data_IF_894421297636
#
_entry.id   IF_894421297636
#
_cell.length_a   1.000
_cell.length_b   1.000
_cell.length_c   1.000
_cell.angle_alpha   90.00
_cell.angle_beta   90.00
_cell.angle_gamma   90.00
#
_symmetry.space_group_name_H-M   'P 1'
#
loop_
_entity.id
_entity.type
_entity.pdbx_description
1 polymer ?
#
# COMPACT_ATOMS: atom_id res chain seq x y z
N UNK A 1 6.53 12.59 20.15
CA UNK A 1 5.47 12.38 20.62
C UNK A 1 4.60 11.12 20.34
N UNK A 2 4.64 10.10 19.18
CA UNK A 2 4.42 9.29 18.24
C UNK A 2 4.39 7.90 19.13
N UNK A 3 5.07 7.88 20.04
CA UNK A 3 4.91 6.56 21.10
C UNK A 3 4.45 6.90 22.62
N UNK A 4 3.88 7.84 22.95
CA UNK A 4 3.49 7.91 24.24
C UNK A 4 1.75 7.21 23.95
N UNK A 5 1.51 6.37 24.87
CA UNK A 5 0.32 5.80 24.56
C UNK A 5 -1.25 6.50 25.00
N UNK A 6 -0.47 7.83 25.83
CA UNK A 6 -1.40 8.58 26.51
C UNK A 6 -1.72 9.43 25.51
N UNK A 7 -1.21 9.82 24.19
CA UNK A 7 -1.16 10.87 23.49
C UNK A 7 -1.86 10.51 21.94
N UNK A 8 -1.36 9.13 22.02
CA UNK A 8 -2.64 8.26 20.70
C UNK A 8 -3.85 8.46 20.38
N UNK A 9 -4.41 8.16 21.44
CA UNK A 9 -6.15 8.17 21.27
C UNK A 9 -6.80 9.40 20.57
N UNK A 10 -5.79 10.59 21.64
CA UNK A 10 -5.99 12.00 20.40
C UNK A 10 -5.55 11.86 19.28
N UNK A 11 -4.58 11.32 18.25
CA UNK A 11 -4.14 11.44 17.33
C UNK A 11 -4.75 10.50 16.10
N UNK A 12 -5.31 9.54 16.71
CA UNK A 12 -5.91 8.57 16.47
C UNK A 12 -7.64 9.23 16.11
N UNK A 13 -8.30 10.14 16.85
CA UNK A 13 -9.34 10.92 16.78
C UNK A 13 -9.34 11.98 15.66
N UNK A 14 -8.05 12.66 15.42
CA UNK A 14 -7.94 13.79 14.75
C UNK A 14 -8.17 13.06 13.40
N UNK A 15 -6.95 12.10 13.21
CA UNK A 15 -6.96 11.29 12.23
C UNK A 15 -8.35 10.57 11.47
N UNK A 16 -9.10 10.01 12.54
CA UNK A 16 -10.56 9.74 12.19
C UNK A 16 -11.44 10.61 11.52
N UNK A 17 -11.01 12.17 12.09
CA UNK A 17 -12.04 13.08 11.92
C UNK A 17 -11.37 13.58 10.45
N UNK A 18 -10.06 13.74 10.16
CA UNK A 18 -9.64 14.15 9.13
C UNK A 18 -10.05 13.07 7.77
N UNK A 19 -10.09 11.57 8.10
CA UNK A 19 -10.11 11.08 7.30
C UNK A 19 -11.78 11.43 6.39
N UNK A 20 -12.96 11.49 7.72
CA UNK A 20 -13.67 11.82 7.62
C UNK A 20 -14.18 13.15 6.66
N UNK A 21 -13.74 14.28 7.30
CA UNK A 21 -13.89 15.06 6.33
C UNK A 21 -13.14 15.37 4.69
N UNK A 22 -12.21 14.18 4.91
CA UNK A 22 -11.79 14.39 3.34
C UNK A 22 -13.09 13.51 2.61
N UNK A 23 -13.72 12.62 3.12
CA UNK A 23 -14.32 11.93 2.72
C UNK A 23 -15.69 12.65 2.49
N UNK A 24 -16.11 13.55 3.32
CA UNK A 24 -17.09 14.03 2.76
C UNK A 24 -16.93 15.51 1.93
N UNK A 25 -15.99 16.71 2.24
CA UNK A 25 -15.41 17.52 1.82
C UNK A 25 -13.99 17.27 1.51
N UNK A 26 -13.64 16.94 0.61
CA UNK A 26 -12.05 16.61 0.37
C UNK A 26 -11.86 17.69 0.30
N UNK A 27 -11.97 19.09 0.01
CA UNK A 27 -11.39 20.53 0.06
C UNK A 27 -10.82 20.69 1.80
N UNK A 28 -11.87 20.92 2.59
CA UNK A 28 -11.78 21.12 4.15
C UNK A 28 -11.76 19.62 4.48
N UNK A 29 -10.83 18.39 4.13
CA UNK A 29 -10.41 17.56 4.53
C UNK A 29 -8.68 17.87 4.62
N UNK A 30 -8.76 18.46 3.63
CA UNK A 30 -7.17 19.14 2.99
C UNK A 30 -6.78 20.24 3.97
N UNK A 31 -7.66 21.28 4.29
CA UNK A 31 -7.76 22.35 5.15
C UNK A 31 -7.02 22.16 6.45
N UNK A 32 -8.06 21.37 6.90
CA UNK A 32 -7.64 20.35 8.49
C UNK A 32 -6.31 19.80 8.16
N UNK A 33 -5.74 18.57 7.21
CA UNK A 33 -4.63 18.26 7.01
C UNK A 33 -3.47 19.13 7.02
N UNK A 34 -3.84 20.89 6.52
CA UNK A 34 -2.80 21.22 6.67
C UNK A 34 -2.70 22.08 7.76
N UNK A 35 -3.21 22.13 8.18
CA UNK A 35 -3.28 22.72 10.10
C UNK A 35 -2.69 21.86 11.14
N UNK A 36 -2.87 20.26 10.62
CA UNK A 36 -2.30 19.30 11.14
C UNK A 36 -0.81 19.56 11.23
N UNK A 37 -0.62 19.49 9.80
CA UNK A 37 1.07 19.82 9.28
C UNK A 37 1.66 20.60 9.74
N UNK A 38 1.19 21.70 10.11
CA UNK A 38 1.22 23.26 10.66
C UNK A 38 1.95 23.16 12.63
N UNK A 39 0.51 22.64 12.69
CA UNK A 39 0.89 21.72 14.31
C UNK A 39 1.66 21.21 15.03
N UNK A 40 2.35 20.50 13.89
CA UNK A 40 3.23 19.20 13.92
C UNK A 40 4.32 19.02 13.50
N UNK A 41 4.91 20.71 12.60
CA UNK A 41 5.87 20.83 11.87
C UNK A 41 6.50 19.91 10.89
N UNK A 42 5.65 19.16 10.03
CA UNK A 42 5.60 18.02 9.20
C UNK A 42 5.81 18.77 7.86
N UNK A 43 7.18 19.35 7.50
CA UNK A 43 7.55 20.45 6.19
C UNK A 43 6.95 18.96 4.80
N UNK A 44 7.17 17.86 5.17
CA UNK A 44 6.61 17.52 4.20
C UNK A 44 5.13 17.07 3.27
N UNK A 45 4.20 16.88 4.59
CA UNK A 45 2.70 16.85 4.43
C UNK A 45 2.97 17.96 3.72
N UNK A 46 2.84 19.40 3.42
CA UNK A 46 2.88 20.52 3.21
C UNK A 46 2.92 20.29 1.45
N UNK A 47 4.11 20.34 0.91
CA UNK A 47 4.17 19.99 -0.74
C UNK A 47 3.36 18.76 -1.24
N UNK A 48 2.45 17.76 -0.48
CA UNK A 48 1.77 16.82 -0.98
C UNK A 48 0.55 17.42 -0.90
N UNK A 49 0.18 18.26 0.03
CA UNK A 49 -0.47 18.96 0.10
C UNK A 49 -1.07 19.57 -1.03
N UNK A 50 0.05 20.84 -1.10
CA UNK A 50 -0.24 21.67 -2.26
C UNK A 50 -0.66 20.77 -3.95
N UNK A 51 0.11 19.98 -3.85
CA UNK A 51 0.28 19.22 -4.84
C UNK A 51 -1.44 18.52 -5.10
N UNK A 52 -1.82 18.21 -3.79
CA UNK A 52 -3.42 17.45 -3.83
C UNK A 52 -4.30 18.82 -4.15
N UNK A 53 -4.86 19.72 -3.36
CA UNK A 53 -5.04 20.95 -3.92
C UNK A 53 -5.41 21.60 -5.49
N UNK A 54 -4.15 21.22 -6.19
CA UNK A 54 -3.54 21.18 -7.37
C UNK A 54 -4.15 20.38 -8.26
N UNK A 55 -4.68 19.18 -7.94
CA UNK A 55 -4.48 18.19 -8.95
C UNK A 55 -6.33 17.83 -8.28
N UNK A 56 -7.42 18.20 -9.11
CA UNK A 56 -8.61 17.64 -8.56
C UNK A 56 -8.99 16.11 -9.04
N UNK A 57 -8.34 15.65 -9.82
CA UNK A 57 -8.51 14.16 -10.30
C UNK A 57 -7.92 13.37 -9.98
N UNK A 58 -7.17 13.64 -8.72
CA UNK A 58 -6.14 12.86 -7.45
C UNK A 58 -6.50 12.83 -6.48
N UNK A 59 -7.74 13.94 -6.07
CA UNK A 59 -8.14 14.58 -4.43
C UNK A 59 -9.39 13.53 -5.10
N UNK A 60 -9.96 13.33 -6.25
CA UNK A 60 -11.50 12.59 -6.06
C UNK A 60 -11.10 10.98 -6.19
N UNK A 61 -9.89 10.87 -6.69
CA UNK A 61 -9.71 9.81 -6.76
C UNK A 61 -9.15 8.53 -5.04
N UNK A 62 -8.38 9.74 -4.82
CA UNK A 62 -7.95 9.43 -3.41
C UNK A 62 -9.71 9.54 -2.13
N UNK A 63 -10.36 10.15 -2.51
CA UNK A 63 -11.47 10.30 -1.94
C UNK A 63 -12.26 8.86 -2.08
N UNK A 64 -12.29 8.00 -3.35
CA UNK A 64 -13.08 7.41 -3.80
C UNK A 64 -12.28 5.68 -2.86
N UNK A 65 -10.84 5.64 -3.02
CA UNK A 65 -9.89 4.89 -2.35
C UNK A 65 -10.70 4.54 -0.41
N UNK A 66 -10.41 5.89 -0.29
CA UNK A 66 -10.83 6.51 1.29
C UNK A 66 -12.38 5.36 1.82
N UNK A 67 -13.41 6.47 0.64
CA UNK A 67 -14.69 5.69 0.98
C UNK A 67 -14.76 3.64 1.02
N UNK A 68 -13.78 3.21 0.60
CA UNK A 68 -13.93 1.80 -0.13
C UNK A 68 -13.02 0.83 0.95
N UNK A 69 -12.24 1.57 1.34
CA UNK A 69 -11.20 1.18 2.34
C UNK A 69 -11.90 1.23 3.77
N UNK A 70 -11.30 0.19 4.69
CA UNK A 70 -11.85 0.18 6.22
C UNK A 70 -10.89 1.93 6.72
N UNK A 71 -11.78 2.42 7.28
CA UNK A 71 -10.73 3.50 8.20
C UNK A 71 -10.00 3.53 9.17
N UNK A 72 -10.32 2.08 9.72
CA UNK A 72 -9.04 1.52 10.81
C UNK A 72 -7.78 1.24 9.80
N UNK A 73 -7.73 0.46 8.56
CA UNK A 73 -6.64 0.24 8.21
C UNK A 73 -5.72 1.72 7.29
N UNK A 74 -6.55 2.47 7.12
CA UNK A 74 -5.83 4.18 6.40
C UNK A 74 -5.49 4.77 7.68
N UNK A 75 -6.18 4.58 8.96
CA UNK A 75 -5.32 5.50 10.02
C UNK A 75 -4.33 4.39 10.67
N UNK A 76 -3.98 3.18 10.81
CA UNK A 76 -2.54 2.48 11.22
C UNK A 76 -1.91 2.44 10.22
N UNK A 77 -1.96 2.74 8.75
CA UNK A 77 -0.96 2.53 7.95
C UNK A 77 -0.34 4.65 7.97
N UNK A 78 -1.49 5.66 8.53
CA UNK A 78 -0.60 6.36 8.38
C UNK A 78 0.10 6.42 9.79
N UNK A 79 -0.40 6.23 10.97
CA UNK A 79 0.31 5.82 12.28
C UNK A 79 1.82 5.16 12.14
N UNK A 80 1.61 3.95 11.55
CA UNK A 80 2.86 3.45 10.93
C UNK A 80 3.72 4.12 10.18
N UNK A 81 3.29 4.97 9.48
CA UNK A 81 4.49 5.76 8.25
C UNK A 81 5.12 6.96 9.14
N UNK A 82 4.22 7.49 9.86
CA UNK A 82 4.55 8.92 10.63
C UNK A 82 5.38 8.38 11.95
N UNK A 83 4.94 7.03 12.83
CA UNK A 83 5.83 6.23 13.94
C UNK A 83 7.42 6.43 12.78
N UNK A 84 7.17 5.50 11.90
CA UNK A 84 8.62 5.15 10.58
C UNK A 84 9.20 6.33 10.61
N UNK A 85 8.83 7.58 10.40
CA UNK A 85 9.65 8.44 9.78
C UNK A 85 9.86 9.56 10.90
N UNK A 86 9.29 9.25 12.20
CA UNK A 86 9.87 10.13 13.44
C UNK A 86 10.50 9.46 13.81
N UNK A 87 11.42 7.80 14.14
CA UNK A 87 11.99 7.15 14.64
C UNK A 87 13.88 7.22 13.74
N UNK A 88 14.69 7.25 14.83
CA UNK A 88 16.34 7.49 13.92
C UNK A 88 16.83 6.17 13.33
N UNK A 89 15.95 5.15 13.86
CA UNK A 89 16.44 3.84 13.08
C UNK A 89 15.52 3.30 13.16
N UNK A 90 14.88 2.77 11.81
CA UNK A 90 13.85 1.81 11.27
C UNK A 90 14.57 1.09 10.00
N UNK A 91 13.50 -0.12 10.39
CA UNK A 91 14.75 -1.25 9.31
C UNK A 91 13.35 -1.54 8.59
N UNK A 92 14.06 -2.01 6.92
CA UNK A 92 12.85 -2.32 6.01
C UNK A 92 13.28 -3.76 5.81
N UNK A 93 12.52 -4.66 5.35
CA UNK A 93 12.70 -6.02 5.26
C UNK A 93 12.22 -6.08 3.81
N UNK A 94 13.07 -6.88 2.98
CA UNK A 94 12.69 -7.56 1.87
C UNK A 94 12.43 -8.80 1.86
N UNK A 95 11.51 -9.94 1.26
CA UNK A 95 12.15 -11.06 1.28
C UNK A 95 11.21 -11.42 -0.28
N UNK A 96 12.07 -11.75 -0.94
CA UNK A 96 11.69 -12.11 -2.21
C UNK A 96 11.90 -13.85 -2.51
N UNK A 97 10.81 -14.45 -2.30
CA UNK A 97 10.60 -15.79 -2.25
C UNK A 97 10.58 -16.24 -3.62
N UNK A 98 10.56 -15.65 -4.93
CA UNK A 98 10.99 -15.76 -6.12
C UNK A 98 12.59 -15.89 -6.94
N UNK A 99 13.25 -15.31 -5.65
CA UNK A 99 14.83 -15.43 -5.67
C UNK A 99 15.57 -16.74 -4.98
N UNK A 100 14.67 -17.21 -3.97
CA UNK A 100 15.51 -17.87 -2.70
C UNK A 100 14.63 -18.76 -2.54
N UNK A 101 14.45 -19.42 -1.69
CA UNK A 101 13.69 -20.74 -0.76
C UNK A 101 12.89 -19.86 -0.10
N UNK A 102 11.62 -19.99 -0.31
CA UNK A 102 10.61 -19.52 1.15
C UNK A 102 10.54 -19.61 2.98
N UNK A 103 11.22 -18.74 3.51
CA UNK A 103 11.25 -18.65 4.64
C UNK A 103 9.96 -19.47 5.40
N UNK A 104 9.71 -20.47 5.88
CA UNK A 104 8.71 -20.95 6.62
C UNK A 104 7.81 -19.73 7.56
N UNK A 105 6.68 -20.16 8.32
CA UNK A 105 6.21 -18.70 9.16
C UNK A 105 7.05 -18.77 9.98
N UNK A 106 7.14 -19.77 11.29
CA UNK A 106 8.18 -19.67 12.09
C UNK A 106 9.27 -19.00 12.05
N UNK A 107 9.88 -19.49 10.72
CA UNK A 107 11.24 -18.33 10.57
C UNK A 107 10.64 -16.58 10.43
N UNK A 108 9.83 -16.69 9.67
CA UNK A 108 9.49 -14.79 9.56
C UNK A 108 8.96 -14.61 11.30
N UNK A 109 7.95 -15.37 11.86
CA UNK A 109 7.95 -14.76 13.18
C UNK A 109 9.17 -14.62 14.25
N UNK A 110 10.23 -15.27 13.82
CA UNK A 110 11.56 -15.50 14.91
C UNK A 110 12.23 -13.99 14.13
N UNK A 111 12.29 -13.81 13.19
CA UNK A 111 13.21 -12.43 12.70
C UNK A 111 12.27 -11.27 13.25
N UNK A 112 10.91 -11.17 12.81
CA UNK A 112 9.74 -9.81 13.19
C UNK A 112 9.95 -10.04 14.41
N UNK A 113 10.60 -10.99 15.82
CA UNK A 113 10.45 -10.70 17.12
C UNK A 113 11.89 -10.39 17.45
N UNK A 114 12.72 -10.56 16.70
CA UNK A 114 14.59 -10.03 16.82
C UNK A 114 14.52 -8.30 16.27
N UNK A 115 14.16 -7.95 15.20
CA UNK A 115 14.02 -6.89 14.67
C UNK A 115 12.81 -5.81 15.72
N UNK A 116 13.60 -4.83 16.53
CA UNK A 116 12.60 -4.04 17.28
C UNK A 116 11.91 -2.95 16.81
N UNK A 117 12.46 -2.77 15.60
CA UNK A 117 11.46 -1.48 14.55
C UNK A 117 11.94 -1.81 13.31
N UNK A 118 10.27 -1.74 12.55
CA UNK A 118 10.72 -2.41 11.47
C UNK A 118 9.76 -1.29 11.26
N UNK A 119 9.64 -0.02 9.76
CA UNK A 119 9.44 0.68 8.71
C UNK A 119 7.93 -0.34 8.61
N UNK A 120 7.95 -1.18 7.52
CA UNK A 120 7.32 -1.76 6.35
C UNK A 120 8.35 -3.26 6.12
N UNK A 121 7.82 -4.15 6.23
CA UNK A 121 8.36 -5.70 4.93
C UNK A 121 7.35 -6.26 3.64
N UNK A 122 8.38 -5.97 3.18
CA UNK A 122 7.74 -6.60 1.55
C UNK A 122 7.85 -7.85 1.18
N UNK A 123 6.55 -8.55 0.82
CA UNK A 123 7.02 -10.15 0.42
C UNK A 123 6.35 -10.02 -0.49
N UNK A 124 7.25 -10.76 -1.64
CA UNK A 124 7.79 -11.34 -3.40
C UNK A 124 6.94 -12.70 -2.81
N UNK A 125 5.77 -13.17 -3.27
CA UNK A 125 5.39 -14.15 -3.24
C UNK A 125 5.32 -15.07 -4.41
N UNK A 126 5.73 -16.35 -4.10
CA UNK A 126 5.65 -17.50 -5.70
C UNK A 126 4.77 -18.79 -5.27
N UNK A 127 3.72 -19.42 -5.01
CA UNK A 127 3.44 -20.27 -4.66
C UNK A 127 3.75 -20.68 -3.71
N UNK A 128 3.28 -19.66 -2.54
CA UNK A 128 3.52 -19.92 -1.07
C UNK A 128 3.14 -20.89 -0.56
N UNK A 129 2.67 -21.96 -0.10
CA UNK A 129 2.16 -22.63 0.93
C UNK A 129 1.34 -22.30 1.93
N UNK A 130 2.19 -22.00 2.67
CA UNK A 130 1.68 -21.66 4.23
C UNK A 130 1.03 -19.97 4.34
N UNK A 131 0.45 -19.22 2.88
CA UNK A 131 0.17 -17.72 2.67
C UNK A 131 -0.64 -17.30 3.95
N UNK A 132 -1.82 -18.29 3.75
CA UNK A 132 -3.08 -18.38 5.05
C UNK A 132 -2.31 -17.90 6.51
N UNK A 133 -1.26 -19.02 6.60
CA UNK A 133 -0.66 -18.88 7.83
C UNK A 133 0.49 -17.59 8.05
N UNK A 134 0.65 -17.09 7.31
CA UNK A 134 1.53 -16.15 7.21
C UNK A 134 0.62 -14.86 7.52
N UNK A 135 -0.19 -14.59 6.63
CA UNK A 135 -1.70 -13.47 6.97
C UNK A 135 -1.23 -13.40 8.36
N UNK A 136 -2.17 -14.32 8.94
CA UNK A 136 -2.54 -14.44 10.43
C UNK A 136 -1.45 -14.18 11.51
N UNK A 137 -0.06 -14.38 11.14
CA UNK A 137 1.56 -13.84 11.65
C UNK A 137 1.38 -12.43 11.30
N UNK A 138 1.13 -11.75 10.47
CA UNK A 138 1.03 -10.79 9.73
C UNK A 138 0.62 -9.83 10.82
N UNK A 139 -1.05 -9.97 11.28
CA UNK A 139 -2.22 -9.28 11.69
C UNK A 139 -1.85 -9.49 12.64
N UNK A 140 -1.33 -9.88 13.28
CA UNK A 140 -0.21 -9.46 14.90
C UNK A 140 0.29 -8.31 14.93
N UNK A 141 1.28 -8.41 14.29
CA UNK A 141 2.31 -7.22 14.06
C UNK A 141 1.73 -5.78 13.97
N UNK A 142 1.44 -5.71 14.66
CA UNK A 142 0.65 -3.84 14.32
C UNK A 142 0.87 -2.95 14.07
N UNK A 143 1.90 -3.03 14.72
CA UNK A 143 3.29 -1.83 14.77
C UNK A 143 4.11 -1.59 13.39
N UNK A 144 3.92 -2.65 12.60
CA UNK A 144 4.54 -2.80 11.15
C UNK A 144 3.48 -2.88 9.76
N UNK A 145 3.89 -2.39 8.83
CA UNK A 145 3.27 -2.23 7.47
C UNK A 145 3.81 -3.53 7.10
N UNK A 146 2.96 -4.40 6.36
CA UNK A 146 3.22 -5.10 5.15
C UNK A 146 2.54 -4.99 4.05
N UNK A 147 3.16 -5.13 3.35
CA UNK A 147 2.74 -5.34 1.43
C UNK A 147 3.78 -7.07 1.01
N UNK A 148 2.30 -7.16 0.66
CA UNK A 148 2.79 -8.72 -0.13
C UNK A 148 2.12 -8.72 -1.14
N UNK A 149 2.58 -9.06 -2.28
CA UNK A 149 2.92 -8.85 -3.27
C UNK A 149 2.62 -10.47 -4.24
N UNK A 150 1.43 -10.92 -4.91
CA UNK A 150 0.95 -11.88 -5.39
C UNK A 150 0.63 -12.56 -6.57
N UNK A 151 0.44 -13.30 -7.20
CA UNK A 151 -0.14 -13.51 -8.57
C UNK A 151 -1.83 -13.62 -8.07
N UNK A 152 -2.91 -13.14 -8.78
CA UNK A 152 -4.18 -13.48 -8.38
C UNK A 152 -4.86 -14.30 -8.02
N UNK A 153 -4.42 -15.70 -8.54
CA UNK A 153 -4.60 -16.85 -8.78
C UNK A 153 -4.22 -17.41 -7.39
N UNK A 154 -3.56 -16.85 -6.53
CA UNK A 154 -3.04 -17.78 -5.11
C UNK A 154 -3.88 -16.82 -4.31
N UNK A 155 -4.96 -16.17 -4.46
CA UNK A 155 -6.30 -15.76 -3.67
C UNK A 155 -7.28 -16.76 -3.66
N UNK A 156 -7.23 -17.65 -2.35
CA UNK A 156 -8.45 -18.14 -1.66
C UNK A 156 -9.64 -17.78 -1.09
N UNK A 157 -10.72 -18.45 -0.47
CA UNK A 157 -11.48 -17.29 -0.08
C UNK A 157 -10.93 -17.66 1.35
N UNK A 158 -9.85 -18.62 1.99
CA UNK A 158 -9.35 -18.33 3.33
C UNK A 158 -8.27 -17.19 3.80
N UNK A 159 -7.98 -17.23 2.36
CA UNK A 159 -6.90 -15.87 2.38
C UNK A 159 -7.17 -14.99 2.71
N UNK A 160 -8.83 -14.29 1.59
CA UNK A 160 -9.35 -13.35 1.93
C UNK A 160 -9.81 -13.16 3.45
N UNK A 161 -10.15 -14.21 3.75
CA UNK A 161 -11.12 -14.03 5.08
C UNK A 161 -10.03 -13.76 5.81
N UNK A 162 -8.49 -14.49 6.03
CA UNK A 162 -7.79 -13.69 6.78
C UNK A 162 -7.64 -12.15 6.35
N UNK A 163 -7.24 -12.09 5.35
CA UNK A 163 -7.04 -10.26 5.04
C UNK A 163 -8.51 -9.26 5.49
N UNK A 164 -9.27 -9.79 5.51
CA UNK A 164 -10.54 -8.84 5.79
C UNK A 164 -10.62 -8.27 7.31
N UNK A 165 -9.34 -9.25 7.88
CA UNK A 165 -9.16 -9.01 9.51
C UNK A 165 -8.19 -8.04 10.02
N UNK A 166 -7.36 -7.96 8.81
CA UNK A 166 -5.90 -7.12 8.84
C UNK A 166 -6.11 -5.35 8.97
N UNK A 167 -5.35 -4.38 9.57
CA UNK A 167 -5.29 -3.15 9.35
C UNK A 167 -4.23 -2.71 9.06
N UNK A 168 -3.05 -3.31 8.87
CA UNK A 168 -1.70 -3.42 8.55
C UNK A 168 -0.90 -4.06 7.31
N UNK A 169 -1.66 -4.66 6.58
CA UNK A 169 -1.61 -5.54 5.30
C UNK A 169 -2.09 -4.59 4.25
N UNK A 170 -1.14 -4.73 3.20
CA UNK A 170 -2.11 -3.90 1.74
C UNK A 170 -1.46 -5.05 0.83
N UNK A 171 -2.13 -5.21 0.20
CA UNK A 171 -2.22 -6.86 -0.65
C UNK A 171 -2.13 -5.94 -2.47
N UNK A 172 -0.79 -6.53 -3.02
CA UNK A 172 -0.23 -6.59 -4.57
C UNK A 172 -1.18 -7.30 -5.20
N UNK A 173 -1.40 -7.20 -6.67
CA UNK A 173 -1.70 -8.21 -7.07
C UNK A 173 -1.16 -8.08 -8.46
N UNK A 174 -0.59 -9.32 -9.24
CA UNK A 174 0.05 -8.87 -10.17
C UNK A 174 -1.08 -8.31 -11.73
N UNK A 175 -0.33 -7.69 -12.63
CA UNK A 175 -1.42 -6.76 -13.08
C UNK A 175 -0.98 -7.53 -14.62
N UNK A 176 -0.68 -8.33 -14.98
CA UNK A 176 0.08 -8.88 -16.12
C UNK A 176 -1.35 -9.14 -16.64
N UNK A 177 -1.94 -9.85 -16.42
CA UNK A 177 -3.16 -10.26 -16.86
C UNK A 177 -4.33 -9.26 -16.46
N UNK A 178 -5.04 -8.82 -16.58
CA UNK A 178 -6.13 -7.67 -16.15
C UNK A 178 -7.84 -8.61 -15.86
N UNK A 179 -7.71 -10.13 -16.66
CA UNK A 179 -9.10 -10.21 -16.35
C UNK A 179 -8.79 -11.04 -15.34
N UNK A 180 -7.62 -11.43 -14.88
CA UNK A 180 -7.71 -12.05 -12.88
C UNK A 180 -7.41 -11.09 -12.26
N UNK A 181 -6.90 -9.90 -12.72
CA UNK A 181 -6.97 -9.03 -11.42
C UNK A 181 -8.38 -8.43 -11.47
N UNK A 182 -8.99 -8.48 -12.47
CA UNK A 182 -10.62 -8.01 -12.39
C UNK A 182 -11.34 -8.67 -11.38
N UNK A 183 -10.95 -10.23 -11.63
CA UNK A 183 -11.82 -11.08 -10.63
C UNK A 183 -11.03 -11.31 -9.21
N UNK A 184 -10.07 -10.93 -9.34
CA UNK A 184 -9.73 -11.07 -7.48
C UNK A 184 -10.02 -9.87 -7.25
N UNK A 185 -9.78 -8.65 -7.87
CA UNK A 185 -10.32 -7.45 -7.39
C UNK A 185 -12.03 -7.78 -6.56
N UNK A 186 -12.67 -8.28 -7.50
CA UNK A 186 -14.18 -8.61 -6.92
C UNK A 186 -14.12 -9.49 -6.02
N UNK A 187 -13.01 -9.78 -5.63
CA UNK A 187 -13.08 -10.84 -4.52
C UNK A 187 -12.45 -9.84 -3.51
N UNK A 188 -11.62 -9.17 -3.61
CA UNK A 188 -10.90 -8.23 -2.33
C UNK A 188 -12.04 -7.15 -1.77
N UNK A 189 -12.95 -6.56 -3.05
CA UNK A 189 -13.18 -5.46 -2.62
C UNK A 189 -14.54 -5.66 -1.66
N UNK A 190 -14.73 -7.11 -1.11
CA UNK A 190 -15.56 -7.21 -0.36
C UNK A 190 -15.27 -7.30 1.63
N UNK A 191 -14.03 -7.34 1.45
CA UNK A 191 -12.58 -7.67 2.63
C UNK A 191 -12.37 -5.68 2.75
N UNK A 192 -13.01 -5.13 2.48
CA UNK A 192 -12.48 -3.58 2.57
C UNK A 192 -10.81 -2.88 2.66
N UNK A 193 -9.71 -3.90 2.65
CA UNK A 193 -8.59 -4.26 2.69
C UNK A 193 -8.33 -3.12 1.64
N UNK A 194 -6.75 -2.68 2.12
CA UNK A 194 -6.13 -1.99 1.13
C UNK A 194 -5.24 -2.51 -0.36
N UNK A 195 -6.30 -2.61 -1.37
CA UNK A 195 -5.48 -3.62 -2.52
C UNK A 195 -4.55 -2.47 -3.44
N UNK A 196 -3.29 -2.94 -3.88
CA UNK A 196 -3.28 -2.20 -5.22
C UNK A 196 -2.76 -3.43 -6.07
N UNK A 197 -2.00 -2.87 -7.08
CA UNK A 197 -1.65 -3.84 -8.46
C UNK A 197 -0.07 -3.55 -8.51
N UNK A 198 0.47 -4.43 -8.95
CA UNK A 198 1.88 -4.27 -9.57
C UNK A 198 2.15 -4.67 -10.92
N UNK A 199 3.63 -4.33 -11.69
CA UNK A 199 4.19 -4.73 -12.80
C UNK A 199 4.92 -5.09 -12.68
N UNK A 200 5.73 -5.77 -13.37
CA UNK A 200 7.36 -6.34 -13.60
C UNK A 200 7.51 -5.51 -15.26
N UNK A 201 8.68 -4.62 -14.85
CA UNK A 201 8.68 -3.42 -16.12
C UNK A 201 10.29 -4.33 -17.05
N UNK A 202 10.00 -4.32 -17.49
CA UNK A 202 11.66 -4.60 -18.65
C UNK A 202 11.61 -4.01 -20.30
N UNK A 203 12.78 -4.06 -20.93
CA UNK A 203 12.62 -3.47 -21.91
C UNK A 203 11.32 -4.31 -22.95
N UNK A 204 11.35 -5.23 -22.91
CA UNK A 204 10.25 -6.61 -23.84
C UNK A 204 8.95 -5.27 -23.66
N UNK A 205 8.11 -5.67 -22.28
CA UNK A 205 7.07 -5.22 -22.11
C UNK A 205 6.74 -3.97 -21.62
N UNK A 206 7.57 -2.72 -21.60
CA UNK A 206 7.14 -1.89 -21.45
C UNK A 206 6.05 -0.92 -22.44
N UNK A 207 6.26 -1.18 -23.33
CA UNK A 207 5.53 -0.77 -24.58
C UNK A 207 3.98 -1.02 -24.77
N UNK A 208 3.81 -2.68 -23.67
CA UNK A 208 2.24 -2.98 -23.28
C UNK A 208 1.80 -2.32 -22.14
N UNK A 209 2.17 -1.66 -21.00
CA UNK A 209 2.28 -0.55 -19.95
C UNK A 209 1.76 0.99 -20.44
N UNK A 210 2.69 0.94 -21.65
CA UNK A 210 2.62 2.57 -22.52
C UNK A 210 1.26 2.71 -22.67
N UNK A 211 0.57 1.50 -23.24
CA UNK A 211 -0.83 1.24 -24.37
C UNK A 211 -1.71 1.94 -23.45
N UNK A 212 -2.49 2.82 -24.01
CA UNK A 212 -3.60 4.07 -23.17
C UNK A 212 -4.82 2.97 -22.98
N UNK A 213 -5.11 2.03 -23.60
CA UNK A 213 -6.22 0.23 -23.63
C UNK A 213 -6.17 -0.40 -22.23
N UNK A 214 -4.40 -0.64 -22.22
CA UNK A 214 -4.04 -1.42 -20.68
C UNK A 214 -4.29 -0.11 -19.48
N UNK A 215 -4.15 1.01 -19.21
CA UNK A 215 -4.00 2.05 -18.48
C UNK A 215 -5.34 2.62 -18.49
N UNK A 216 -6.61 2.37 -19.87
CA UNK A 216 -7.93 2.29 -19.03
C UNK A 216 -8.69 1.22 -18.59
N UNK A 217 -8.00 -0.13 -19.21
CA UNK A 217 -8.76 -1.06 -18.43
C UNK A 217 -8.42 -1.02 -17.15
N UNK A 218 -7.11 -1.18 -16.90
CA UNK A 218 -6.34 -1.32 -15.36
C UNK A 218 -7.19 0.14 -14.59
N UNK A 219 -7.73 1.16 -14.98
CA UNK A 219 -8.50 2.76 -14.32
C UNK A 219 -10.25 1.20 -13.55
N UNK A 220 -10.47 0.65 -14.54
CA UNK A 220 -11.45 0.08 -14.49
C UNK A 220 -11.48 -0.94 -13.42
N UNK A 221 -10.19 -1.34 -13.26
CA UNK A 221 -10.25 -2.32 -12.03
C UNK A 221 -10.37 -1.96 -10.48
N UNK A 222 -10.32 -0.80 -10.32
CA UNK A 222 -10.50 0.46 -8.99
C UNK A 222 -9.61 -0.01 -7.66
N UNK A 223 -8.25 -0.78 -8.30
CA UNK A 223 -7.09 -0.80 -7.02
C UNK A 223 -6.91 0.72 -7.49
N UNK A 224 -6.33 0.95 -5.38
CA UNK A 224 -5.99 2.11 -5.07
C UNK A 224 -4.54 2.59 -5.39
N UNK A 225 -3.84 1.99 -5.99
CA UNK A 225 -2.54 1.68 -6.52
C UNK A 225 -1.45 0.94 -7.13
N UNK A 226 -0.66 1.59 -8.17
CA UNK A 226 0.17 0.75 -8.61
C UNK A 226 1.49 0.57 -8.51
N UNK A 227 2.21 -0.70 -8.02
CA UNK A 227 3.36 -0.19 -8.08
C UNK A 227 4.56 -0.82 -9.68
N UNK A 228 5.42 -0.50 -9.56
CA UNK A 228 6.21 -0.75 -11.13
C UNK A 228 7.49 -1.29 -10.26
N UNK A 229 7.68 -2.45 -10.50
CA UNK A 229 9.17 -3.13 -10.18
C UNK A 229 9.95 -3.62 -11.51
N UNK A 230 11.06 -2.39 -11.65
CA UNK A 230 11.80 -2.85 -12.92
C UNK A 230 13.00 -3.89 -12.22
N UNK A 231 13.39 -5.00 -13.33
CA UNK A 231 13.84 -6.43 -13.08
C UNK A 231 15.08 -6.44 -13.90
N UNK A 232 15.09 -4.88 -14.40
CA UNK A 232 16.47 -5.05 -15.21
C UNK A 232 16.76 -3.28 -15.55
N UNK A 233 18.07 -2.85 -15.98
CA UNK A 233 18.87 -1.56 -16.05
C UNK A 233 18.18 -1.37 -17.77
N UNK A 234 17.11 -0.08 -17.53
CA UNK A 234 16.63 0.26 -18.87
C UNK A 234 17.55 0.59 -19.82
N UNK A 235 17.90 0.58 -21.05
CA UNK A 235 18.58 1.40 -21.56
C UNK A 235 18.41 3.08 -21.51
N UNK A 236 19.43 3.29 -22.23
CA UNK A 236 19.20 5.39 -22.38
C UNK A 236 17.90 5.78 -23.11
N UNK A 237 17.95 4.95 -24.58
CA UNK A 237 16.79 4.78 -25.34
C UNK A 237 15.33 4.88 -25.35
N UNK A 238 15.09 4.24 -23.94
CA UNK A 238 13.68 3.67 -23.28
C UNK A 238 13.31 4.81 -22.31
N UNK A 239 14.46 5.50 -21.48
CA UNK A 239 14.11 5.95 -19.92
C UNK A 239 13.34 7.34 -20.57
N UNK A 240 13.59 7.65 -21.43
CA UNK A 240 12.27 9.27 -21.89
C UNK A 240 11.27 8.36 -21.50
N UNK A 241 10.84 7.29 -22.59
CA UNK A 241 9.15 6.78 -22.48
C UNK A 241 8.93 6.26 -20.90
N UNK A 242 9.69 5.83 -20.14
CA UNK A 242 9.74 4.87 -18.90
C UNK A 242 9.27 6.51 -18.22
N UNK A 243 9.94 7.48 -18.47
CA UNK A 243 9.68 8.55 -17.50
C UNK A 243 8.20 9.56 -17.81
N UNK A 244 8.14 9.13 -19.50
CA UNK A 244 6.99 9.93 -19.74
C UNK A 244 5.58 9.12 -19.38
N UNK A 245 5.80 7.65 -19.08
CA UNK A 245 5.22 6.88 -18.42
C UNK A 245 4.87 6.86 -16.39
N UNK A 246 5.72 7.24 -16.12
CA UNK A 246 5.47 7.59 -14.91
C UNK A 246 4.79 8.87 -14.58
N UNK A 247 4.42 9.67 -15.55
CA UNK A 247 3.79 11.00 -15.77
C UNK A 247 1.95 10.77 -15.72
#
# INVERSE_FOLDING_TARGET
MFGNKLIQPFFEYFLDKAIDDFINEPKQGLTHLEKISQDFNQLHLKDIILKLKQNNSLLTHLQKILIKTNKAIIRSFILNIMQAINKRKTEILHFDFRKSPPLQVNQIKNLLSKTEKIAYACFLLKDYPELEALVKLLQKERDTIFFIFLEPRELTSNVIEALSKTENISLLLQADNLNNLHEANKLISKCHCLSGAYVFVNQENLNIYLNQKYFKSLQETEIAFLIYIRTEKLPDTIKIDYLKFLK
#
